data_IF_848499112797
#
_entry.id   IF_848499112797
#
_cell.length_a   1.000
_cell.length_b   1.000
_cell.length_c   1.000
_cell.angle_alpha   90.00
_cell.angle_beta   90.00
_cell.angle_gamma   90.00
#
_symmetry.space_group_name_H-M   'P 1'
#
loop_
_entity.id
_entity.type
_entity.pdbx_description
1 polymer ?
#
# COMPACT_ATOMS: atom_id res chain seq x y z
N UNK A 1 -20.02 -19.92 -6.06
CA UNK A 1 -18.58 -19.92 -6.00
C UNK A 1 -18.38 -21.21 -5.01
N UNK A 2 -17.23 -21.67 -5.75
CA UNK A 2 -16.71 -23.39 -5.41
C UNK A 2 -16.25 -23.09 -3.90
N UNK A 3 -17.09 -23.80 -3.18
CA UNK A 3 -16.55 -24.21 -1.64
C UNK A 3 -15.17 -24.39 -1.51
N UNK A 4 -14.55 -24.72 -2.19
CA UNK A 4 -12.59 -25.16 -2.56
C UNK A 4 -12.42 -23.55 -2.47
N UNK A 5 -12.47 -22.96 -2.86
CA UNK A 5 -12.03 -21.24 -3.29
C UNK A 5 -11.91 -20.54 -2.05
N UNK A 6 -13.49 -20.50 -1.13
CA UNK A 6 -13.44 -20.37 0.00
C UNK A 6 -12.20 -20.72 1.15
N UNK A 7 -12.43 -22.24 0.98
CA UNK A 7 -10.98 -22.27 1.57
C UNK A 7 -9.72 -22.29 1.55
N UNK A 8 -9.51 -22.07 0.01
CA UNK A 8 -8.20 -21.28 -0.42
C UNK A 8 -8.11 -19.94 -0.08
N UNK A 9 -8.93 -19.38 0.73
CA UNK A 9 -9.19 -17.64 0.69
C UNK A 9 -8.68 -17.60 2.14
N UNK A 10 -9.35 -18.91 3.24
CA UNK A 10 -9.18 -18.66 4.37
C UNK A 10 -7.78 -19.08 5.13
N UNK A 11 -6.88 -19.84 3.94
CA UNK A 11 -5.77 -20.77 4.18
C UNK A 11 -5.17 -19.31 3.54
N UNK A 12 -5.42 -19.18 2.89
CA UNK A 12 -4.11 -17.08 2.26
C UNK A 12 -4.48 -16.41 3.57
N UNK A 13 -6.07 -16.11 3.89
CA UNK A 13 -5.78 -14.96 5.00
C UNK A 13 -5.48 -15.53 6.05
N UNK A 14 -5.13 -17.08 6.31
CA UNK A 14 -4.01 -17.10 7.67
C UNK A 14 -2.84 -16.77 7.59
N UNK A 15 -2.21 -17.43 6.14
CA UNK A 15 -0.51 -17.07 6.10
C UNK A 15 -0.54 -15.79 5.57
N UNK A 16 -1.23 -14.88 5.01
CA UNK A 16 -0.80 -13.42 5.03
C UNK A 16 -0.19 -13.08 6.73
N UNK A 17 -1.97 -13.00 7.43
CA UNK A 17 -1.57 -12.90 8.90
C UNK A 17 -0.05 -13.28 9.63
N UNK A 18 -0.26 -14.68 9.18
CA UNK A 18 0.94 -14.94 9.89
C UNK A 18 2.09 -14.01 9.15
N UNK A 19 2.50 -13.91 8.29
CA UNK A 19 3.74 -13.48 7.40
C UNK A 19 3.48 -12.11 8.15
N UNK A 20 2.18 -11.18 7.79
CA UNK A 20 2.66 -10.15 8.64
C UNK A 20 2.80 -9.90 10.26
N UNK A 21 2.74 -10.89 10.61
CA UNK A 21 3.12 -10.92 12.23
C UNK A 21 4.69 -11.19 12.59
N UNK A 22 4.99 -12.22 11.45
CA UNK A 22 6.31 -12.70 11.32
C UNK A 22 7.07 -11.29 10.95
N UNK A 23 6.94 -10.50 9.73
CA UNK A 23 7.80 -9.31 9.27
C UNK A 23 7.63 -8.50 10.62
N UNK A 24 6.76 -7.94 11.43
CA UNK A 24 6.26 -7.16 12.09
C UNK A 24 7.27 -7.40 13.19
N UNK A 25 7.66 -8.39 13.80
CA UNK A 25 8.08 -9.19 14.61
C UNK A 25 9.63 -9.42 14.80
N UNK A 26 10.34 -9.50 13.33
CA UNK A 26 11.55 -9.99 13.05
C UNK A 26 12.30 -8.46 12.44
N UNK A 27 11.37 -7.15 12.28
CA UNK A 27 11.75 -5.57 12.24
C UNK A 27 11.23 -5.13 12.74
N UNK A 28 10.63 -5.01 13.71
CA UNK A 28 9.83 -3.94 14.78
C UNK A 28 10.35 -2.79 14.13
N UNK A 29 11.83 -1.96 14.28
CA UNK A 29 12.34 -0.85 13.79
C UNK A 29 11.53 0.00 12.93
N UNK A 30 11.31 -0.84 11.54
CA UNK A 30 10.72 -0.30 10.49
C UNK A 30 9.33 -0.03 10.78
N UNK A 31 8.79 -0.45 11.64
CA UNK A 31 6.97 -0.87 12.22
C UNK A 31 6.81 0.70 13.17
N UNK A 32 8.22 0.95 14.01
CA UNK A 32 8.35 2.23 14.68
C UNK A 32 7.17 3.58 14.16
N UNK A 33 6.76 4.27 15.02
CA UNK A 33 6.14 5.61 14.73
C UNK A 33 6.73 6.79 13.83
N UNK A 34 8.29 6.53 14.07
CA UNK A 34 9.29 7.77 13.47
C UNK A 34 9.28 7.09 11.71
N UNK A 35 9.53 5.73 11.76
CA UNK A 35 9.36 5.39 9.96
C UNK A 35 8.01 5.61 9.46
N UNK A 36 6.90 5.05 10.31
CA UNK A 36 5.44 4.90 9.60
C UNK A 36 5.32 6.30 9.04
N UNK A 37 5.64 7.28 9.91
CA UNK A 37 5.93 8.94 9.35
C UNK A 37 6.66 9.40 8.30
N UNK A 38 7.87 8.99 8.62
CA UNK A 38 8.91 9.26 7.57
C UNK A 38 8.20 8.81 5.93
N UNK A 39 7.76 7.27 5.99
CA UNK A 39 7.12 6.63 5.07
C UNK A 39 6.20 6.92 4.23
N UNK A 40 5.32 7.36 4.96
CA UNK A 40 4.25 8.04 4.56
C UNK A 40 4.26 9.39 3.77
N UNK A 41 5.27 10.87 4.97
CA UNK A 41 5.37 11.54 4.16
C UNK A 41 5.83 11.55 2.92
N UNK A 42 7.03 10.52 2.31
CA UNK A 42 7.62 10.48 1.01
C UNK A 42 6.16 9.89 0.00
N UNK A 43 5.15 8.85 0.68
CA UNK A 43 4.47 8.60 -0.38
C UNK A 43 3.01 9.66 -0.34
N UNK A 44 2.81 10.42 0.89
CA UNK A 44 2.14 11.30 0.22
C UNK A 44 2.47 12.32 -0.20
N UNK A 45 4.08 12.88 -0.20
CA UNK A 45 4.35 13.94 -1.61
C UNK A 45 4.28 13.52 -3.10
N UNK A 46 5.17 11.91 -3.05
CA UNK A 46 5.04 11.47 -4.40
C UNK A 46 3.47 11.35 -4.72
N UNK A 47 2.04 11.03 -3.88
CA UNK A 47 1.27 11.17 -4.62
C UNK A 47 0.65 12.79 -5.15
N UNK A 48 0.81 13.41 -4.16
CA UNK A 48 0.83 14.72 -4.64
C UNK A 48 1.28 15.23 -6.24
N UNK A 49 2.09 14.71 -5.91
CA UNK A 49 3.27 15.57 -7.29
C UNK A 49 2.48 14.43 -8.29
N UNK A 50 2.19 13.40 -8.54
CA UNK A 50 1.20 12.66 -9.52
C UNK A 50 -0.46 13.32 -9.81
N UNK A 51 -0.75 13.76 -8.77
CA UNK A 51 -2.11 14.52 -8.88
C UNK A 51 -1.35 15.27 -9.68
N UNK A 52 -0.89 16.59 -9.40
CA UNK A 52 -0.30 17.74 -9.82
C UNK A 52 0.01 17.65 -11.39
N UNK A 53 0.55 16.29 -11.31
CA UNK A 53 0.80 15.93 -12.95
C UNK A 53 0.09 15.52 -14.13
N UNK A 54 -0.71 14.63 -13.50
CA UNK A 54 -2.28 14.12 -13.97
C UNK A 54 -2.98 15.52 -14.41
N UNK A 55 -3.54 16.55 -13.24
CA UNK A 55 -3.91 17.68 -13.51
C UNK A 55 -3.34 18.92 -14.84
N UNK A 56 -2.40 18.84 -15.06
CA UNK A 56 -1.39 19.18 -16.30
C UNK A 56 -1.58 18.69 -17.66
N UNK A 57 -1.74 17.23 -17.52
CA UNK A 57 -1.84 16.74 -18.76
C UNK A 57 -3.57 16.41 -19.30
N UNK A 58 -4.17 16.91 -18.30
CA UNK A 58 -5.71 17.15 -18.52
C UNK A 58 -6.21 18.79 -18.83
N UNK A 59 -4.58 19.72 -18.25
CA UNK A 59 -5.52 21.10 -18.49
C UNK A 59 -5.29 21.05 -20.07
N UNK A 60 -3.77 20.68 -21.10
CA UNK A 60 -2.93 20.86 -22.44
C UNK A 60 -3.74 19.92 -22.84
N UNK A 61 -4.15 18.33 -22.42
CA UNK A 61 -5.23 17.75 -23.52
C UNK A 61 -6.80 18.33 -23.48
N UNK A 62 -7.12 19.91 -22.60
CA UNK A 62 -8.29 19.94 -22.80
C UNK A 62 -8.29 21.45 -23.55
N UNK A 63 -7.14 22.32 -23.72
CA UNK A 63 -6.73 22.98 -24.33
C UNK A 63 -5.94 22.66 -25.52
N UNK A 64 -5.63 21.71 -25.85
CA UNK A 64 -5.30 21.42 -27.29
C UNK A 64 -6.48 21.04 -28.20
#
# INVERSE_FOLDING_TARGET
MSDWVTVLYLCGMGLAGWLMYRQIKQHPELFSSENLIKSSNVLAVLALALIAFIGLVVIVLRNG
#
